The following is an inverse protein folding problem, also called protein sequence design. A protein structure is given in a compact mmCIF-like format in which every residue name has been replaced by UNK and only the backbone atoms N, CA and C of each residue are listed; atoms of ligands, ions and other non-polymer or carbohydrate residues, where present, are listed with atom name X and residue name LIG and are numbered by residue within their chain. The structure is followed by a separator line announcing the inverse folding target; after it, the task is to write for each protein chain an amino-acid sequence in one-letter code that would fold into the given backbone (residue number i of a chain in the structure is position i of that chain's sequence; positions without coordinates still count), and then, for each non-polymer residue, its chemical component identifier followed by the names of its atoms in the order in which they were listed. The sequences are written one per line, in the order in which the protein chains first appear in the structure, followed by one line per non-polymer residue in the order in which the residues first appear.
data_IF_101765325574
#
_entry.id   IF_101765325574
#
_cell.length_a   1.000
_cell.length_b   1.000
_cell.length_c   1.000
_cell.angle_alpha   90.00
_cell.angle_beta   90.00
_cell.angle_gamma   90.00
#
_symmetry.space_group_name_H-M   'P 1'
#
loop_
_entity.id
_entity.type
_entity.pdbx_description
1 polymer ?
#
# COMPACT_ATOMS: atom_id res chain seq x y z
N UNK A 1 -3.88 -12.95 -1.74
CA UNK A 1 -4.08 -13.74 -2.64
C UNK A 1 -2.89 -13.47 -3.54
N UNK A 2 -2.24 -14.26 -4.32
CA UNK A 2 -0.65 -14.31 -5.07
C UNK A 2 -1.06 -14.70 -6.73
N UNK A 3 0.21 -14.25 -7.41
CA UNK A 3 0.06 -14.30 -8.90
C UNK A 3 1.32 -13.37 -9.50
N UNK A 4 2.19 -14.72 -10.16
CA UNK A 4 3.27 -14.64 -10.80
C UNK A 4 3.50 -14.17 -12.30
N UNK A 5 4.12 -12.99 -12.99
CA UNK A 5 3.92 -12.47 -13.89
C UNK A 5 5.44 -12.58 -14.73
N UNK A 6 4.97 -13.16 -15.69
CA UNK A 6 6.35 -12.80 -16.64
C UNK A 6 6.44 -11.88 -17.02
N UNK A 7 7.83 -11.36 -17.02
CA UNK A 7 7.90 -9.76 -17.92
C UNK A 7 9.61 -10.36 -18.88
N UNK A 8 10.05 -9.62 -19.87
CA UNK A 8 10.70 -9.59 -20.57
C UNK A 8 12.14 -9.31 -19.76
N UNK A 9 12.35 -9.12 -18.32
CA UNK A 9 13.45 -9.11 -17.42
C UNK A 9 13.20 -10.22 -16.30
N UNK A 10 12.44 -10.90 -16.56
CA UNK A 10 12.19 -12.36 -15.54
C UNK A 10 11.11 -12.46 -14.85
N UNK A 11 10.51 -13.45 -13.78
CA UNK A 11 9.34 -13.73 -13.21
C UNK A 11 9.14 -12.27 -12.33
N UNK A 12 8.35 -11.67 -11.85
CA UNK A 12 7.73 -11.09 -10.89
C UNK A 12 6.69 -11.71 -9.69
N UNK A 13 6.87 -11.98 -8.58
CA UNK A 13 5.56 -12.57 -7.43
C UNK A 13 5.07 -11.01 -7.33
N UNK A 14 3.56 -11.36 -7.48
CA UNK A 14 2.98 -10.04 -5.77
C UNK A 14 2.03 -11.27 -5.33
N UNK A 15 2.08 -10.25 -3.98
CA UNK A 15 1.43 -10.92 -2.95
C UNK A 15 0.35 -10.26 -2.30
N UNK A 16 -1.05 -10.52 -2.31
CA UNK A 16 -1.84 -9.41 -1.71
C UNK A 16 -2.18 -10.28 -0.20
N UNK A 17 -2.12 -9.66 0.85
CA UNK A 17 -2.42 -9.54 1.96
C UNK A 17 -3.52 -8.75 2.89
N UNK A 18 -3.85 -8.70 4.00
CA UNK A 18 -4.73 -8.39 4.81
C UNK A 18 -4.28 -8.33 6.44
N UNK A 19 -4.63 -6.94 6.71
CA UNK A 19 -4.38 -6.78 8.36
C UNK A 19 -5.80 -7.14 9.07
N UNK A 20 -5.32 -7.17 10.05
CA UNK A 20 -6.57 -7.56 11.32
C UNK A 20 -6.96 -6.80 12.27
N UNK A 21 -5.85 -5.70 12.90
CA UNK A 21 -6.12 -4.73 13.79
C UNK A 21 -7.23 -3.63 12.84
N UNK A 22 -7.87 -3.86 13.84
CA UNK A 22 -9.77 -2.99 13.48
C UNK A 22 -10.19 -3.32 12.08
N UNK A 23 -10.22 -4.66 12.18
CA UNK A 23 -10.74 -5.27 10.25
C UNK A 23 -10.99 -6.71 10.63
N UNK A 24 -11.71 -7.30 9.27
CA UNK A 24 -12.28 -8.40 10.17
C UNK A 24 -11.37 -9.40 10.65
N UNK A 25 -11.43 -10.32 11.25
CA UNK A 25 -10.73 -11.21 11.88
C UNK A 25 -10.55 -12.64 10.90
N UNK A 26 -9.46 -12.50 10.49
CA UNK A 26 -8.48 -13.83 9.55
C UNK A 26 -7.65 -14.42 9.96
N UNK A 27 -7.08 -15.67 9.33
CA UNK A 27 -5.75 -16.20 9.50
C UNK A 27 -4.68 -15.00 9.72
N UNK A 28 -3.98 -15.50 10.47
CA UNK A 28 -2.68 -14.59 10.36
C UNK A 28 -2.04 -14.51 9.61
N UNK A 29 -1.99 -12.87 8.87
CA UNK A 29 -0.84 -12.44 7.87
C UNK A 29 0.49 -13.17 7.97
N UNK A 30 1.19 -12.88 9.12
CA UNK A 30 2.81 -12.83 9.20
C UNK A 30 3.26 -14.66 8.82
N UNK A 31 2.06 -15.58 9.45
CA UNK A 31 2.12 -16.64 8.95
C UNK A 31 1.52 -16.91 7.54
N UNK A 32 0.86 -16.91 7.20
CA UNK A 32 0.29 -16.67 5.68
C UNK A 32 1.28 -16.34 4.69
N UNK A 33 2.14 -14.70 4.76
CA UNK A 33 3.42 -14.55 4.23
C UNK A 33 4.49 -15.32 4.02
N UNK A 34 4.84 -16.23 5.47
CA UNK A 34 5.89 -17.73 5.21
C UNK A 34 5.64 -18.45 4.21
N UNK A 35 4.51 -18.60 4.53
CA UNK A 35 3.78 -19.86 3.75
C UNK A 35 3.69 -19.70 2.19
N UNK A 36 3.34 -18.40 1.64
CA UNK A 36 3.38 -18.28 0.28
C UNK A 36 5.12 -17.97 0.35
N UNK A 37 5.65 -17.61 0.47
CA UNK A 37 7.15 -16.84 0.30
C UNK A 37 7.84 -18.25 -0.12
N UNK A 38 7.74 -19.53 0.68
CA UNK A 38 8.47 -20.61 0.48
C UNK A 38 7.62 -21.17 -0.78
N UNK A 39 7.21 -20.48 -1.15
CA UNK A 39 6.94 -21.35 -2.62
C UNK A 39 6.93 -20.36 -3.80
N UNK A 40 7.28 -19.44 -3.61
CA UNK A 40 8.11 -18.16 -4.75
C UNK A 40 9.73 -18.37 -4.76
N UNK A 41 10.51 -19.18 -3.56
CA UNK A 41 12.07 -19.35 -3.44
C UNK A 41 12.38 -19.81 -4.87
N UNK A 42 11.78 -20.74 -5.33
CA UNK A 42 12.20 -21.64 -6.26
C UNK A 42 11.49 -21.08 -7.86
N UNK A 43 10.73 -19.81 -8.03
CA UNK A 43 10.07 -18.88 -9.17
C UNK A 43 10.89 -17.85 -9.19
N UNK A 44 11.28 -16.95 -8.54
CA UNK A 44 11.91 -15.65 -8.15
C UNK A 44 11.74 -15.29 -6.97
N UNK A 45 12.52 -14.66 -7.36
CA UNK A 45 13.53 -13.27 -5.59
C UNK A 45 12.45 -12.15 -5.67
N UNK A 46 11.99 -11.70 -7.04
CA UNK A 46 10.86 -10.40 -7.18
C UNK A 46 9.99 -10.37 -6.74
N UNK A 47 9.52 -10.02 -5.36
CA UNK A 47 8.58 -10.24 -4.58
C UNK A 47 8.26 -9.06 -4.01
N UNK A 48 6.99 -8.81 -4.34
CA UNK A 48 6.36 -7.56 -3.95
C UNK A 48 5.08 -7.62 -3.26
N UNK A 49 4.81 -7.27 -1.92
CA UNK A 49 3.49 -7.35 -1.50
C UNK A 49 2.57 -6.18 -1.05
N UNK A 50 1.60 -6.29 -1.37
CA UNK A 50 0.84 -5.67 -0.99
C UNK A 50 0.18 -6.04 0.39
N UNK A 51 0.07 -5.03 1.43
CA UNK A 51 -0.38 -5.37 2.44
C UNK A 51 -2.03 -4.03 2.98
N UNK A 52 -2.69 -4.96 3.04
CA UNK A 52 -3.99 -4.16 3.25
C UNK A 52 -4.56 -3.92 4.33
N UNK A 53 -4.43 -2.94 5.32
CA UNK A 53 -4.06 -2.37 6.44
C UNK A 53 -4.72 -1.45 7.43
N UNK A 54 -5.63 -1.54 8.52
CA UNK A 54 -5.50 0.19 9.17
C UNK A 54 -4.64 0.47 10.06
N UNK A 55 -3.88 -0.55 11.03
CA UNK A 55 -2.94 0.13 11.68
C UNK A 55 -1.75 0.08 11.38
N UNK A 56 -0.87 1.24 11.36
CA UNK A 56 0.64 1.63 11.10
C UNK A 56 1.46 0.47 12.04
N UNK A 57 0.97 0.73 13.00
CA UNK A 57 1.59 -0.75 14.17
C UNK A 57 1.76 -1.83 13.25
N UNK A 58 0.64 -2.52 12.90
CA UNK A 58 0.74 -3.45 12.21
C UNK A 58 1.57 -3.41 10.70
N UNK A 59 1.32 -2.61 9.67
CA UNK A 59 2.24 -2.52 9.06
C UNK A 59 3.71 -2.36 8.98
N UNK A 60 3.96 -1.33 10.04
CA UNK A 60 5.39 -1.54 10.28
C UNK A 60 6.13 -2.70 10.76
N UNK A 61 5.18 -3.72 11.70
CA UNK A 61 5.73 -4.90 12.26
C UNK A 61 5.96 -5.92 10.71
N UNK A 62 5.06 -5.91 9.80
CA UNK A 62 5.12 -6.63 8.92
C UNK A 62 6.34 -6.10 7.90
N UNK A 63 6.63 -5.17 8.08
CA UNK A 63 7.85 -4.46 6.86
C UNK A 63 9.23 -4.57 7.31
N UNK A 64 9.33 -5.15 8.87
CA UNK A 64 10.19 -5.57 9.45
C UNK A 64 10.29 -6.99 9.17
N UNK A 65 9.04 -7.21 9.51
CA UNK A 65 9.04 -8.86 9.50
C UNK A 65 9.33 -9.96 8.07
N UNK A 66 9.68 -8.80 6.86
CA UNK A 66 9.75 -9.47 5.86
C UNK A 66 11.23 -8.53 5.41
N UNK A 67 11.53 -7.84 5.96
CA UNK A 67 12.94 -7.29 5.44
C UNK A 67 13.73 -8.03 5.17
N UNK A 68 14.43 -8.08 3.99
CA UNK A 68 15.64 -8.92 3.21
C UNK A 68 14.71 -10.42 2.44
N UNK A 69 13.60 -10.45 2.62
CA UNK A 69 12.71 -11.83 2.49
C UNK A 69 12.29 -11.48 1.41
N UNK A 70 11.49 -10.23 0.62
CA UNK A 70 11.02 -9.45 -0.45
C UNK A 70 11.24 -8.08 -0.86
N UNK A 71 10.96 -7.80 -1.98
CA UNK A 71 11.86 -6.79 -3.29
C UNK A 71 11.29 -5.34 -2.23
N UNK A 72 9.83 -5.30 -2.20
CA UNK A 72 9.00 -4.46 -1.49
C UNK A 72 7.53 -4.63 -1.16
N UNK A 73 7.25 -3.95 0.29
CA UNK A 73 6.19 -3.92 0.93
C UNK A 73 5.44 -2.68 0.66
N UNK A 74 4.25 -2.79 0.27
CA UNK A 74 3.48 -1.39 -0.44
C UNK A 74 2.25 -1.37 0.73
N UNK A 75 2.16 -0.37 1.91
CA UNK A 75 1.16 -0.53 2.54
C UNK A 75 -0.43 0.26 1.38
N UNK A 76 -1.55 -0.77 2.14
CA UNK A 76 -2.66 0.18 1.04
C UNK A 76 -3.86 0.36 2.24
N UNK A 77 -5.24 0.72 2.09
CA UNK A 77 -6.20 0.70 2.86
C UNK A 77 -6.67 2.39 3.12
N UNK A 78 -5.62 3.01 3.71
CA UNK A 78 -5.87 3.85 5.06
C UNK A 78 -6.69 5.39 3.25
N UNK A 79 -6.22 5.28 2.32
CA UNK A 79 -6.51 6.31 1.39
C UNK A 79 -5.57 7.62 1.64
N UNK A 80 -4.62 7.60 2.34
CA UNK A 80 -3.63 8.81 2.48
C UNK A 80 -2.22 8.63 2.68
N UNK A 81 -1.92 8.87 1.61
CA UNK A 81 -0.25 8.07 1.91
C UNK A 81 0.57 9.03 2.36
N UNK A 82 1.25 8.15 2.81
CA UNK A 82 2.51 8.66 4.17
C UNK A 82 3.54 9.18 3.14
N UNK A 83 4.75 9.49 3.74
CA UNK A 83 5.75 9.95 3.65
C UNK A 83 7.28 9.65 4.03
N UNK A 84 6.76 7.85 4.51
CA UNK A 84 7.86 7.15 5.04
C UNK A 84 8.15 6.29 4.19
N UNK A 85 8.32 5.92 2.95
CA UNK A 85 9.00 5.88 1.75
C UNK A 85 10.63 5.65 2.13
N UNK A 86 11.31 4.57 2.04
CA UNK A 86 12.35 4.55 2.46
C UNK A 86 13.01 2.61 2.25
N UNK A 87 14.28 2.71 2.00
CA UNK A 87 14.70 0.95 1.84
C UNK A 87 15.02 0.73 3.54
N UNK A 88 14.46 -0.53 3.54
CA UNK A 88 14.87 -1.43 5.29
C UNK A 88 16.42 -1.33 5.21
N UNK A 89 16.62 -1.98 6.48
CA UNK A 89 18.42 -2.49 6.68
C UNK A 89 18.39 -3.44 5.88
N UNK A 90 17.93 -4.64 5.10
CA UNK A 90 17.93 -5.40 4.48
C UNK A 90 17.80 -5.36 2.86
N UNK A 91 17.49 -4.63 2.75
CA UNK A 91 16.85 -4.13 1.37
C UNK A 91 15.77 -4.07 0.82
N UNK A 92 14.62 -4.43 1.55
CA UNK A 92 13.29 -4.12 1.01
C UNK A 92 12.72 -2.82 1.14
N UNK A 93 12.26 -2.62 0.07
CA UNK A 93 11.15 -1.14 0.02
C UNK A 93 10.50 -1.07 1.15
N UNK A 94 9.68 0.36 1.22
CA UNK A 94 8.87 0.16 2.40
C UNK A 94 7.78 1.45 2.18
N UNK A 95 6.88 1.41 2.06
CA UNK A 95 6.06 2.72 2.58
C UNK A 95 4.58 1.83 3.35
N UNK A 96 3.96 3.09 4.66
CA UNK A 96 2.99 2.78 5.22
C UNK A 96 1.84 2.53 4.59
N UNK A 97 1.44 3.73 3.26
CA UNK A 97 0.25 3.52 2.42
C UNK A 97 0.52 4.17 1.81
N UNK A 98 0.52 3.96 0.63
CA UNK A 98 0.95 4.33 -1.22
C UNK A 98 -0.57 5.38 -1.46
N UNK A 99 -1.66 5.53 -0.26
CA UNK A 99 -2.60 6.42 -0.67
C UNK A 99 -3.67 5.58 -1.54
N UNK A 100 -4.78 6.55 -2.08
CA UNK A 100 -6.00 6.05 -3.14
C UNK A 100 -5.02 6.99 -4.21
N UNK A 101 -5.88 6.07 -5.24
CA UNK A 101 -6.29 7.41 -6.60
C UNK A 101 -7.33 7.20 -7.02
N UNK A 102 -7.98 8.41 -6.51
CA UNK A 102 -9.50 8.79 -7.15
C UNK A 102 -9.70 10.45 -6.30
N UNK A 103 -11.22 11.02 -6.03
CA UNK A 103 -11.25 12.37 -5.62
C UNK A 103 -11.09 12.74 -4.33
N UNK A 104 -9.77 13.79 -4.34
CA UNK A 104 -9.25 14.22 -3.00
C UNK A 104 -10.31 15.15 -2.30
N UNK A 105 -11.04 16.18 -3.49
CA UNK A 105 -12.05 17.03 -3.24
C UNK A 105 -12.93 15.98 -1.70
N UNK A 106 -12.54 15.32 -1.48
CA UNK A 106 -13.73 14.73 -0.46
C UNK A 106 -12.85 14.00 0.77
N UNK A 107 -13.93 13.14 1.67
CA UNK A 107 -13.79 12.46 2.62
C UNK A 107 -13.55 10.69 2.44
N UNK A 108 -12.09 10.48 2.00
CA UNK A 108 -11.95 8.99 1.81
C UNK A 108 -12.32 8.75 0.71
N UNK A 109 -12.49 9.79 -0.15
CA UNK A 109 -13.10 9.39 -1.83
C UNK A 109 -14.70 9.49 -1.84
N UNK A 110 -15.31 9.77 -0.35
CA UNK A 110 -16.73 10.12 -0.25
C UNK A 110 -17.09 11.59 -0.24
N UNK A 111 -18.36 11.69 -0.51
CA UNK A 111 -18.71 13.60 -0.79
C UNK A 111 -18.67 13.87 0.92
N UNK A 112 -18.14 15.31 1.02
CA UNK A 112 -18.01 15.66 2.07
C UNK A 112 -19.08 15.75 3.15
N UNK A 113 -20.42 16.17 2.42
CA UNK A 113 -21.30 16.39 3.55
C UNK A 113 -22.02 15.24 4.32
N UNK A 114 -22.16 14.30 3.32
CA UNK A 114 -22.65 12.69 4.31
C UNK A 114 -21.79 12.26 5.21
N UNK A 115 -19.85 12.75 4.91
CA UNK A 115 -19.40 11.99 5.48
C UNK A 115 -19.37 13.65 6.82
N UNK A 116 -19.49 14.18 7.03
CA UNK A 116 -19.75 15.02 7.88
C UNK A 116 -20.93 15.38 8.95
N UNK A 117 -21.84 14.78 8.02
CA UNK A 117 -23.19 14.60 8.60
C UNK A 117 -23.55 13.36 9.27
N UNK A 118 -22.60 12.06 9.27
CA UNK A 118 -22.45 10.85 9.89
C UNK A 118 -21.90 11.03 11.06
N UNK A 119 -21.03 12.15 11.41
CA UNK A 119 -19.62 12.22 12.19
C UNK A 119 -20.97 13.04 13.22
N UNK A 120 -21.40 14.39 12.99
CA UNK A 120 -22.15 15.20 13.55
C UNK A 120 -23.53 14.51 13.81
N UNK A 121 -24.56 14.12 13.42
CA UNK A 121 -25.50 13.81 14.05
C UNK A 121 -25.34 11.88 14.29
N UNK A 122 -24.50 11.36 14.05
CA UNK A 122 -24.22 9.60 14.38
C UNK A 122 -25.56 9.03 13.99
N UNK A 123 -25.88 9.65 12.57
CA UNK A 123 -26.72 8.76 11.95
C UNK A 123 -26.87 8.21 10.49
N UNK A 124 -27.13 6.87 10.02
CA UNK A 124 -26.60 6.44 9.05
C UNK A 124 -27.06 7.54 7.65
N UNK A 125 -25.88 7.48 6.93
CA UNK A 125 -25.86 8.07 5.70
C UNK A 125 -25.66 7.43 4.49
N UNK A 126 -25.76 7.91 3.09
CA UNK A 126 -26.19 6.79 2.35
C UNK A 126 -24.40 7.43 1.55
N UNK A 127 -23.51 6.13 1.27
CA UNK A 127 -22.43 6.36 0.54
C UNK A 127 -22.43 7.23 -0.46
N UNK A 128 -21.98 7.58 -1.31
CA UNK A 128 -22.31 8.71 -2.16
C UNK A 128 -20.55 8.82 -2.51
N UNK A 129 -19.69 8.52 -3.41
CA UNK A 129 -18.42 8.76 -4.29
C UNK A 129 -18.04 10.12 -4.91
N UNK A 130 -17.02 10.74 -4.15
CA UNK A 130 -17.13 11.60 -5.12
C UNK A 130 -16.45 12.42 -6.26
N UNK A 131 -16.47 13.47 -6.70
CA UNK A 131 -16.38 13.59 -8.41
C UNK A 131 -14.35 14.34 -8.26
N UNK A 132 -14.60 15.43 -7.56
CA UNK A 132 -13.25 16.16 -8.21
C UNK A 132 -12.45 16.13 -7.34
N UNK A 133 -11.16 17.01 -7.53
CA UNK A 133 -9.94 16.76 -7.16
C UNK A 133 -9.40 14.90 -7.18
N UNK A 134 -9.56 14.90 -8.23
CA UNK A 134 -8.78 13.38 -8.88
C UNK A 134 -7.46 13.32 -8.63
N UNK A 135 -6.85 12.50 -7.94
CA UNK A 135 -5.72 12.71 -7.72
C UNK A 135 -4.91 11.40 -8.25
N UNK A 136 -3.98 10.75 -8.67
CA UNK A 136 -2.93 9.49 -9.06
C UNK A 136 -1.96 9.57 -7.76
N UNK A 137 -2.23 8.40 -7.09
CA UNK A 137 -1.12 7.95 -6.01
C UNK A 137 -0.46 6.61 -6.29
N UNK A 138 0.77 6.52 -6.25
CA UNK A 138 1.53 5.06 -6.25
C UNK A 138 2.78 5.75 -5.56
N UNK A 139 3.63 3.98 -6.14
CA UNK A 139 5.36 3.92 -5.58
C UNK A 139 6.14 4.05 -6.95
N UNK A 140 6.80 4.28 -7.52
CA UNK A 140 7.36 3.93 -8.16
C UNK A 140 9.09 3.25 -7.89
N UNK A 141 9.58 1.85 -8.18
CA UNK A 141 10.11 1.07 -7.51
C UNK A 141 11.14 0.57 -8.31
N UNK A 142 12.65 0.52 -8.70
CA UNK A 142 13.58 0.08 -9.00
C UNK A 142 14.65 -0.85 -8.51
N UNK A 143 14.42 -2.07 -8.79
CA UNK A 143 14.60 -3.39 -7.97
C UNK A 143 16.26 -4.13 -8.85
N UNK A 144 16.57 -4.73 -8.21
CA UNK A 144 17.62 -5.20 -8.35
C UNK A 144 17.48 -6.68 -9.10
N UNK A 145 17.86 -7.28 -10.36
CA UNK A 145 17.59 -8.34 -11.10
C UNK A 145 18.07 -9.49 -10.00
N UNK A 146 19.62 -9.80 -10.01
CA UNK A 146 20.29 -10.44 -9.19
C UNK A 146 19.57 -10.96 -7.89
N UNK A 147 19.33 -9.76 -7.06
CA UNK A 147 19.39 -9.67 -5.58
C UNK A 147 17.80 -9.80 -5.15
N UNK A 148 17.41 -9.05 -6.38
CA UNK A 148 15.63 -8.78 -5.43
C UNK A 148 15.48 -7.48 -4.67
N UNK A 149 16.51 -6.94 -4.45
CA UNK A 149 16.53 -5.79 -3.72
C UNK A 149 15.98 -4.40 -4.32
N UNK A 150 15.41 -3.56 -3.35
CA UNK A 150 15.14 -2.27 -4.10
C UNK A 150 16.56 -1.34 -3.50
N UNK A 151 16.39 -0.73 -5.14
CA UNK A 151 17.80 0.27 -5.27
C UNK A 151 16.94 1.86 -4.81
N UNK A 152 15.34 2.39 -5.50
CA UNK A 152 14.79 3.36 -5.28
C UNK A 152 13.67 2.78 -5.28
N UNK A 153 12.82 4.04 -4.29
CA UNK A 153 11.69 4.07 -3.88
C UNK A 153 11.80 5.23 -3.57
N UNK A 154 10.42 5.68 -4.77
CA UNK A 154 9.76 6.81 -4.97
C UNK A 154 8.20 7.12 -4.78
N UNK A 155 7.83 7.96 -4.14
CA UNK A 155 6.04 8.54 -4.33
C UNK A 155 5.81 8.91 -5.47
N UNK A 156 4.88 8.56 -5.89
CA UNK A 156 3.61 9.73 -6.78
C UNK A 156 2.34 10.03 -6.24
N UNK A 157 2.75 11.27 -6.18
CA UNK A 157 1.08 11.91 -6.20
C UNK A 157 1.10 13.19 -7.29
N UNK A 158 -0.17 12.53 -7.79
CA UNK A 158 -0.05 14.00 -9.38
C UNK A 158 -1.74 13.88 -9.44
N UNK A 159 -2.26 14.58 -9.43
CA UNK A 159 -1.48 16.69 -9.74
C UNK A 159 -1.37 16.41 -8.26
N UNK A 160 -0.03 17.29 -8.03
CA UNK A 160 0.52 17.79 -6.06
C UNK A 160 -0.81 18.65 -5.58
N UNK A 161 -0.69 18.44 -4.44
CA UNK A 161 -1.98 19.28 -3.61
C UNK A 161 -1.37 20.71 -3.76
N UNK A 162 -2.57 21.70 -3.71
CA UNK A 162 -2.18 23.42 -4.05
C UNK A 162 -1.27 23.19 -2.10
N UNK A 163 0.02 24.28 -2.34
CA UNK A 163 0.76 24.55 -1.01
C UNK A 163 0.79 25.51 -1.15
N UNK A 164 0.06 26.28 -1.98
CA UNK A 164 0.78 28.08 -2.61
C UNK A 164 -0.66 28.61 -2.54
N UNK A 165 -1.17 29.80 -1.91
CA UNK A 165 -2.44 30.17 -1.76
C UNK A 165 -1.97 31.09 -3.39
N UNK A 166 -3.63 30.67 -4.17
CA UNK A 166 -3.71 31.82 -5.07
C UNK A 166 -4.42 33.13 -4.81
N UNK A 167 -3.31 34.18 -4.44
CA UNK A 167 -3.60 35.83 -4.75
C UNK A 167 -4.94 36.18 -4.70
#
# INVERSE_FOLDING_TARGET
GYFIAETKKGKVAVLNLQGRTFMPSIDCPFRSADWVLNKFKSETKMIIVDFHAEATAEKQAMGYYLDGKISALIGTHTHVQTSDERILAQGTGYITDTGMSGPYDSVIGMKVQPALNRFLFQTPQKYETAKNGVQLCGVFLKLDNETGKTKLIERINFPEFTRIASD
#
